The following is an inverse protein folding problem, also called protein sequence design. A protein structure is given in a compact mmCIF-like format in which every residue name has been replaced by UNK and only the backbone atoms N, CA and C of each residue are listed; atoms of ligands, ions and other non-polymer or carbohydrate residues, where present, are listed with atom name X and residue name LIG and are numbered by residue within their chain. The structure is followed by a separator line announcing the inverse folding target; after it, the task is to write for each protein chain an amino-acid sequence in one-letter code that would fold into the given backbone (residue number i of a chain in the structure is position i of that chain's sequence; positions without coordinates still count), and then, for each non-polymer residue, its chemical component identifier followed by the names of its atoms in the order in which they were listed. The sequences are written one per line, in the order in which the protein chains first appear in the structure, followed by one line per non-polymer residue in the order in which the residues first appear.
data_IF_937228394920
#
_entry.id   IF_937228394920
#
_cell.length_a   1.000
_cell.length_b   1.000
_cell.length_c   1.000
_cell.angle_alpha   90.00
_cell.angle_beta   90.00
_cell.angle_gamma   90.00
#
_symmetry.space_group_name_H-M   'P 1'
#
loop_
_entity.id
_entity.type
_entity.pdbx_description
1 polymer ?
#
# COMPACT_ATOMS: atom_id res chain seq x y z
N UNK A 1 7.66 -47.63 21.70
CA UNK A 1 7.04 -47.44 20.41
C UNK A 1 5.24 -46.79 20.91
N UNK A 2 4.82 -47.04 21.46
CA UNK A 2 3.36 -46.16 22.42
C UNK A 2 3.51 -44.74 22.93
N UNK A 3 4.73 -45.00 23.23
CA UNK A 3 5.13 -43.05 23.60
C UNK A 3 5.72 -42.21 23.00
N UNK A 4 6.10 -42.42 21.72
CA UNK A 4 5.89 -41.60 20.75
C UNK A 4 5.36 -41.32 19.81
N UNK A 5 4.25 -42.23 19.77
CA UNK A 5 2.44 -42.05 19.75
C UNK A 5 1.83 -40.85 20.56
N UNK A 6 2.24 -40.98 21.61
CA UNK A 6 1.60 -39.86 22.71
C UNK A 6 2.23 -38.72 22.51
N UNK A 7 3.01 -38.72 22.39
CA UNK A 7 4.14 -37.13 22.12
C UNK A 7 3.96 -36.85 20.57
N UNK A 8 3.38 -37.27 19.71
CA UNK A 8 3.07 -36.96 18.15
C UNK A 8 1.38 -36.26 18.30
N UNK A 9 0.83 -37.12 19.15
CA UNK A 9 -0.74 -36.77 19.51
C UNK A 9 -0.92 -35.46 20.42
N UNK A 10 0.00 -35.14 21.39
CA UNK A 10 0.60 -34.39 22.03
C UNK A 10 0.83 -32.85 21.28
N UNK A 11 2.18 -32.99 20.44
CA UNK A 11 2.26 -32.12 19.43
C UNK A 11 1.46 -31.45 18.42
N UNK A 12 0.69 -32.54 17.91
CA UNK A 12 -0.48 -32.05 17.10
C UNK A 12 -1.92 -31.11 17.91
N UNK A 13 -2.01 -31.96 18.54
CA UNK A 13 -2.97 -30.55 20.04
C UNK A 13 -2.55 -29.59 19.90
N UNK A 14 -1.21 -29.20 20.25
CA UNK A 14 -0.90 -27.81 20.82
C UNK A 14 -0.41 -27.13 19.32
N UNK A 15 -0.15 -27.75 18.29
CA UNK A 15 0.04 -27.02 16.95
C UNK A 15 -1.27 -26.99 16.29
N UNK A 16 -2.95 -27.77 16.69
CA UNK A 16 -3.99 -27.55 16.28
C UNK A 16 -4.39 -25.97 16.84
N UNK A 17 -4.24 -25.86 18.21
CA UNK A 17 -4.72 -24.70 19.25
C UNK A 17 -3.28 -23.23 19.02
N UNK A 18 -2.24 -23.43 18.08
CA UNK A 18 -1.08 -22.30 18.60
C UNK A 18 -1.11 -21.93 16.53
N UNK A 19 -1.70 -22.36 15.53
CA UNK A 19 -1.23 -22.68 13.97
C UNK A 19 -2.61 -20.97 13.86
N UNK A 20 -3.57 -21.14 14.12
CA UNK A 20 -4.36 -19.77 14.32
C UNK A 20 -4.23 -18.65 14.70
N UNK A 21 -3.80 -18.65 15.68
CA UNK A 21 -2.69 -17.35 16.29
C UNK A 21 -1.64 -16.85 15.81
N UNK A 22 -0.69 -17.64 14.94
CA UNK A 22 0.62 -17.50 14.18
C UNK A 22 0.03 -17.08 12.90
N UNK A 23 -1.34 -17.40 11.93
CA UNK A 23 -1.20 -17.01 11.14
C UNK A 23 -1.64 -15.47 11.47
N UNK A 24 -2.98 -15.08 12.36
CA UNK A 24 -3.10 -13.56 12.78
C UNK A 24 -1.98 -12.79 12.59
N UNK A 25 -0.93 -13.33 13.45
CA UNK A 25 -0.30 -12.78 13.71
C UNK A 25 0.71 -12.32 12.51
N UNK A 26 1.00 -13.40 11.42
CA UNK A 26 1.44 -13.16 10.64
C UNK A 26 1.33 -11.92 9.26
N UNK A 27 -0.53 -11.92 9.08
CA UNK A 27 -1.14 -11.56 8.64
C UNK A 27 -0.83 -10.18 8.98
N UNK A 28 -1.50 -10.11 10.34
CA UNK A 28 -0.83 -8.50 11.00
C UNK A 28 0.20 -7.29 10.72
N UNK A 29 1.47 -8.48 10.77
CA UNK A 29 2.89 -7.72 10.65
C UNK A 29 2.98 -7.90 9.02
N UNK A 30 2.76 -8.32 8.37
CA UNK A 30 2.64 -8.46 6.70
C UNK A 30 1.55 -6.81 6.75
N UNK A 31 0.65 -6.48 7.14
CA UNK A 31 0.14 -5.34 6.55
C UNK A 31 0.40 -4.21 7.52
N UNK A 32 1.04 -4.26 8.37
CA UNK A 32 1.51 -3.21 9.06
C UNK A 32 2.91 -2.54 8.07
N UNK A 33 3.70 -4.03 7.80
CA UNK A 33 5.00 -3.54 6.77
C UNK A 33 4.42 -2.68 5.52
N UNK A 34 3.57 -3.39 5.06
CA UNK A 34 3.23 -3.00 3.45
C UNK A 34 2.47 -1.35 3.97
N UNK A 35 1.87 -0.83 4.61
CA UNK A 35 1.36 0.26 5.30
C UNK A 35 2.56 1.38 5.59
N UNK A 36 3.54 0.54 6.12
CA UNK A 36 4.80 1.74 6.80
C UNK A 36 5.70 2.12 5.36
N UNK A 37 5.68 0.97 4.28
CA UNK A 37 6.11 1.33 3.23
C UNK A 37 5.52 1.94 2.24
N UNK A 38 4.09 2.01 1.99
CA UNK A 38 3.42 3.08 1.64
C UNK A 38 3.76 4.28 1.89
N UNK A 39 3.29 4.41 3.32
CA UNK A 39 3.71 5.45 3.77
C UNK A 39 4.87 6.32 3.59
N UNK A 40 6.03 5.32 3.47
CA UNK A 40 7.36 5.86 3.86
C UNK A 40 7.34 6.69 2.13
N UNK A 41 6.79 5.37 1.21
CA UNK A 41 6.92 6.21 -0.50
C UNK A 41 6.36 7.45 -0.65
N UNK A 42 4.95 7.38 0.51
CA UNK A 42 4.23 8.85 0.06
C UNK A 42 5.04 9.91 0.42
N UNK A 43 5.93 9.54 1.51
CA UNK A 43 6.66 11.02 1.83
C UNK A 43 7.89 11.15 1.19
N UNK A 44 8.25 10.04 0.86
CA UNK A 44 9.64 10.10 -0.50
C UNK A 44 9.06 11.31 -1.45
N UNK A 45 7.66 10.45 -2.15
CA UNK A 45 7.52 11.30 -3.43
C UNK A 45 7.21 12.78 -3.11
N UNK A 46 6.63 13.04 -1.79
CA UNK A 46 6.44 14.22 -1.28
C UNK A 46 7.43 15.04 -1.12
N UNK A 47 8.47 14.49 -0.95
CA UNK A 47 9.91 15.29 -0.73
C UNK A 47 10.49 15.68 -1.36
N UNK A 48 10.71 14.46 -2.57
CA UNK A 48 11.39 14.59 -3.73
C UNK A 48 10.06 15.56 -4.96
N UNK A 49 9.32 15.77 -5.06
CA UNK A 49 8.69 16.93 -5.04
C UNK A 49 8.42 18.12 -4.91
N UNK A 50 9.29 18.05 -3.80
CA UNK A 50 9.65 19.85 -3.29
C UNK A 50 10.92 20.17 -3.56
N UNK A 51 11.99 19.25 -3.84
CA UNK A 51 13.11 19.04 -4.09
C UNK A 51 13.58 19.81 -5.48
N UNK A 52 12.40 18.71 -6.47
CA UNK A 52 12.68 18.77 -7.76
C UNK A 52 11.91 20.40 -8.29
N UNK A 53 11.18 20.66 -7.60
CA UNK A 53 10.18 21.85 -8.20
C UNK A 53 8.45 21.34 -8.46
N UNK A 54 8.24 19.76 -8.28
CA UNK A 54 6.96 19.64 -8.97
C UNK A 54 7.74 18.29 -9.71
N UNK A 55 6.12 17.78 -10.20
CA UNK A 55 6.06 16.77 -11.29
C UNK A 55 6.83 15.45 -10.92
N UNK A 56 6.55 15.17 -9.26
CA UNK A 56 7.07 13.74 -8.56
C UNK A 56 5.95 12.95 -8.39
N UNK A 57 5.45 11.68 -9.51
CA UNK A 57 4.52 10.96 -9.23
C UNK A 57 4.08 9.97 -8.61
N UNK A 58 3.39 9.10 -7.66
CA UNK A 58 3.32 8.09 -7.53
C UNK A 58 2.66 7.30 -7.92
N UNK A 59 2.45 6.30 -8.59
CA UNK A 59 1.36 5.41 -9.14
C UNK A 59 1.30 4.13 -8.96
N UNK A 60 0.41 3.60 -9.09
CA UNK A 60 -0.06 1.83 -8.89
C UNK A 60 0.73 1.41 -10.39
N UNK A 61 1.53 0.79 -9.80
CA UNK A 61 2.00 -0.21 -11.22
C UNK A 61 1.58 -1.86 -11.60
N UNK A 62 0.94 -2.32 -12.13
CA UNK A 62 0.89 -3.78 -12.96
C UNK A 62 2.04 -4.87 -12.44
N UNK A 63 2.95 -4.09 -13.48
CA UNK A 63 4.31 -4.84 -13.45
C UNK A 63 5.49 -3.39 -13.08
N UNK A 64 5.89 -3.24 -11.21
CA UNK A 64 6.70 -2.18 -10.88
C UNK A 64 8.04 -2.67 -11.51
N UNK A 65 8.34 -3.89 -11.73
CA UNK A 65 9.83 -4.37 -11.68
C UNK A 65 10.60 -4.32 -12.74
N UNK A 66 9.16 -4.47 -13.80
CA UNK A 66 9.81 -4.32 -15.69
C UNK A 66 10.64 -3.30 -15.63
N UNK A 67 11.30 -3.17 -16.69
CA UNK A 67 12.02 -1.95 -17.23
C UNK A 67 11.14 -1.07 -17.68
N UNK A 68 10.11 -1.62 -18.45
CA UNK A 68 8.72 -0.94 -18.85
C UNK A 68 7.86 -0.53 -18.00
N UNK A 69 7.98 -0.27 -16.72
CA UNK A 69 7.46 -0.15 -15.78
C UNK A 69 6.08 0.89 -16.25
N UNK A 70 5.36 1.31 -16.05
CA UNK A 70 3.83 2.21 -15.80
C UNK A 70 3.54 2.28 -15.17
N UNK A 71 2.39 3.18 -15.07
CA UNK A 71 1.05 3.21 -14.14
C UNK A 71 0.04 2.65 -14.67
N UNK A 72 -0.32 2.14 -13.86
CA UNK A 72 -1.60 1.45 -14.44
C UNK A 72 -2.85 1.78 -13.86
N UNK A 73 -3.66 2.01 -14.94
CA UNK A 73 -4.90 2.70 -15.57
C UNK A 73 -5.99 1.35 -15.27
N UNK A 74 -7.15 1.93 -14.86
CA UNK A 74 -8.64 1.15 -14.56
C UNK A 74 -9.32 0.75 -13.11
N UNK A 75 -10.32 0.29 -13.13
CA UNK A 75 -11.21 0.15 -11.87
C UNK A 75 -11.44 -1.32 -11.51
N UNK A 76 -11.39 -1.85 -10.77
CA UNK A 76 -11.16 -1.46 -9.16
C UNK A 76 -9.48 -1.16 -9.43
N UNK A 77 -8.88 -0.32 -8.54
CA UNK A 77 -7.54 -0.31 -8.59
C UNK A 77 -7.07 -1.16 -6.98
N UNK A 78 -6.18 -2.03 -7.01
CA UNK A 78 -5.98 -2.65 -6.48
C UNK A 78 -4.33 -2.76 -6.02
N UNK A 79 -3.57 -1.98 -5.16
CA UNK A 79 -2.08 -1.40 -5.44
C UNK A 79 -1.69 -2.78 -4.78
N UNK A 80 -2.01 -4.06 -4.53
CA UNK A 80 -1.20 -5.05 -3.90
C UNK A 80 -0.04 -5.43 -5.08
N UNK A 81 -0.52 -5.39 -6.64
CA UNK A 81 0.43 -5.13 -7.26
C UNK A 81 1.72 -4.47 -6.99
N UNK A 82 1.94 -3.41 -6.48
CA UNK A 82 2.97 -2.29 -6.10
C UNK A 82 2.94 -1.23 -7.08
N UNK A 83 3.59 -0.28 -6.30
CA UNK A 83 3.63 1.44 -7.06
C UNK A 83 5.09 1.56 -7.69
N UNK A 84 4.61 2.49 -8.11
CA UNK A 84 6.55 3.54 -8.54
C UNK A 84 6.34 4.39 -8.37
N UNK A 85 7.14 5.60 -7.91
CA UNK A 85 7.82 6.98 -7.68
C UNK A 85 8.47 7.33 -8.89
N UNK A 86 8.33 8.35 -9.85
CA UNK A 86 9.09 8.71 -10.85
C UNK A 86 9.09 10.45 -11.03
N UNK A 87 10.09 11.08 -11.41
CA UNK A 87 9.55 11.92 -11.83
C UNK A 87 9.20 12.46 -13.73
N UNK A 88 8.05 12.55 -13.47
CA UNK A 88 6.88 13.16 -14.23
C UNK A 88 7.63 14.44 -15.22
N UNK A 89 8.50 14.30 -16.40
CA UNK A 89 8.73 15.92 -17.21
C UNK A 89 7.75 16.49 -17.66
N UNK A 90 7.06 15.74 -18.53
CA UNK A 90 6.00 16.32 -19.52
C UNK A 90 4.76 17.06 -18.71
N UNK A 91 4.09 16.45 -17.42
CA UNK A 91 3.00 16.64 -16.64
C UNK A 91 1.69 16.18 -16.94
N UNK A 92 1.82 15.03 -17.79
CA UNK A 92 0.66 14.14 -17.91
C UNK A 92 0.22 12.87 -17.14
N UNK A 93 1.49 13.15 -15.94
CA UNK A 93 0.94 11.47 -14.68
C UNK A 93 1.16 10.43 -15.02
N UNK A 94 1.58 9.74 -16.58
CA UNK A 94 1.96 8.66 -16.52
C UNK A 94 3.19 8.54 -16.51
N UNK A 95 3.73 7.57 -16.89
CA UNK A 95 5.47 7.27 -16.95
C UNK A 95 5.60 6.76 -18.63
N UNK A 96 6.73 7.76 -18.85
CA UNK A 96 7.62 7.73 -20.27
C UNK A 96 8.99 7.38 -20.43
N UNK A 97 9.28 6.62 -21.09
CA UNK A 97 10.14 6.13 -21.20
C UNK A 97 11.46 6.73 -20.84
N UNK A 98 11.47 8.17 -21.31
CA UNK A 98 12.59 9.06 -20.79
C UNK A 98 12.57 9.82 -19.79
N UNK A 99 11.51 9.08 -18.38
CA UNK A 99 11.22 9.43 -17.70
C UNK A 99 12.07 8.89 -16.29
N UNK A 100 12.57 9.33 -15.37
CA UNK A 100 13.78 8.50 -14.30
C UNK A 100 12.53 8.10 -13.23
N UNK A 101 12.46 6.80 -12.84
CA UNK A 101 12.33 6.07 -12.26
C UNK A 101 12.87 6.36 -10.50
N UNK A 102 12.36 6.62 -9.90
CA UNK A 102 13.24 7.03 -8.28
C UNK A 102 12.83 6.13 -7.24
N UNK A 103 11.47 5.46 -7.56
CA UNK A 103 11.63 4.19 -6.45
C UNK A 103 10.77 3.44 -7.21
N UNK A 104 10.66 2.48 -6.47
CA UNK A 104 10.42 0.73 -7.23
C UNK A 104 9.41 0.23 -5.69
N UNK A 105 8.48 -0.18 -5.42
CA UNK A 105 7.87 -0.87 -4.79
C UNK A 105 7.11 -2.44 -5.08
N UNK A 106 7.92 -3.55 -5.22
CA UNK A 106 7.36 -4.66 -5.51
C UNK A 106 6.01 -4.99 -4.85
N UNK A 107 5.09 -6.02 -5.28
CA UNK A 107 4.41 -6.88 -4.27
C UNK A 107 4.43 -6.72 -2.93
N UNK A 108 4.31 -5.96 -2.09
CA UNK A 108 4.33 -6.53 -0.84
C UNK A 108 3.93 -8.09 -0.24
N UNK A 109 4.52 -8.44 0.38
CA UNK A 109 4.85 -9.93 0.74
C UNK A 109 3.89 -10.01 1.94
N UNK A 110 2.96 -11.29 1.57
CA UNK A 110 1.64 -11.38 2.53
C UNK A 110 0.64 -10.75 2.97
N UNK A 111 0.60 -9.62 1.71
CA UNK A 111 -1.07 -9.00 1.48
C UNK A 111 -1.72 -9.24 0.59
N UNK A 112 -3.05 -9.88 0.05
CA UNK A 112 -3.61 -10.38 -0.78
C UNK A 112 -4.15 -9.09 -1.57
N UNK A 113 -4.75 -7.78 -0.55
CA UNK A 113 -5.60 -6.32 -1.22
C UNK A 113 -5.15 -5.36 -1.07
N UNK A 114 -4.58 -4.47 -1.53
CA UNK A 114 -5.01 -2.92 -0.98
C UNK A 114 -5.12 -2.48 -2.00
N UNK A 115 -7.32 -2.14 -1.83
CA UNK A 115 -8.04 -1.46 -2.40
C UNK A 115 -8.09 -0.24 -2.41
N UNK A 116 -8.53 0.73 -3.04
CA UNK A 116 -8.55 1.88 -3.50
C UNK A 116 -9.78 1.86 -3.80
N UNK A 117 -10.31 2.86 -2.31
CA UNK A 117 -12.16 3.17 -2.57
C UNK A 117 -12.03 4.74 -3.13
N UNK A 118 -12.34 5.07 -4.54
CA UNK A 118 -12.81 6.41 -4.66
C UNK A 118 -11.31 7.51 -4.57
N UNK A 119 -10.34 6.31 -4.83
CA UNK A 119 -8.76 6.97 -4.87
C UNK A 119 -7.98 6.67 -6.39
N UNK A 120 -7.62 8.03 -6.89
CA UNK A 120 -6.64 7.94 -7.91
C UNK A 120 -5.96 7.31 -7.93
N UNK A 121 -5.24 6.36 -9.27
CA UNK A 121 -4.73 5.45 -9.57
C UNK A 121 -2.91 6.05 -9.69
N UNK A 122 -3.20 7.41 -8.73
CA UNK A 122 -1.69 8.32 -9.46
C UNK A 122 -2.10 9.32 -8.28
N UNK A 123 -0.80 9.56 -7.30
CA UNK A 123 -0.59 10.75 -6.92
C UNK A 123 -0.02 11.78 -7.34
N UNK A 124 -0.12 12.55 -8.00
CA UNK A 124 0.48 13.67 -8.57
C UNK A 124 1.65 15.19 -7.45
N UNK A 125 2.68 15.36 -7.03
CA UNK A 125 2.59 16.27 -6.43
C UNK A 125 3.13 17.12 -6.85
N UNK A 126 3.15 18.46 -6.23
CA UNK A 126 3.53 19.84 -7.16
C UNK A 126 4.86 20.10 -6.03
N UNK A 127 4.91 21.14 -6.20
CA UNK A 127 6.48 21.65 -5.33
C UNK A 127 6.13 22.50 -4.33
N UNK A 128 4.88 22.72 -3.59
CA UNK A 128 4.21 22.66 -2.35
C UNK A 128 4.39 21.59 -1.33
N UNK A 129 4.38 20.14 -1.88
CA UNK A 129 4.21 18.96 -1.30
C UNK A 129 2.90 18.61 -1.40
N UNK A 130 2.05 19.31 -1.73
CA UNK A 130 0.02 19.03 -2.16
C UNK A 130 -0.20 18.23 -3.61
N UNK A 131 -1.29 17.54 -3.43
CA UNK A 131 -1.10 16.52 -3.92
C UNK A 131 -2.18 17.66 -5.59
N UNK A 132 -2.17 17.04 -6.86
CA UNK A 132 -2.73 17.81 -7.69
C UNK A 132 -3.59 17.20 -7.60
N UNK A 133 -4.42 16.23 -7.18
CA UNK A 133 -5.81 16.03 -7.97
C UNK A 133 -6.91 16.72 -7.18
N UNK A 134 -7.92 16.32 -7.21
CA UNK A 134 -9.17 17.24 -6.82
C UNK A 134 -9.14 16.70 -5.44
N UNK A 135 -9.59 17.82 -4.64
CA UNK A 135 -9.60 18.10 -3.33
C UNK A 135 -10.46 17.35 -2.13
N UNK A 136 -10.94 15.37 -2.64
CA UNK A 136 -11.25 15.17 -1.50
C UNK A 136 -9.78 14.01 -0.74
N UNK A 137 -10.31 13.55 0.23
CA UNK A 137 -9.28 11.96 0.86
C UNK A 137 -9.55 11.08 -0.61
N UNK A 138 -7.81 10.36 0.11
CA UNK A 138 -7.85 9.37 -0.89
C UNK A 138 -8.00 8.28 0.55
N UNK A 139 -8.66 7.12 0.39
CA UNK A 139 -8.75 5.76 0.99
C UNK A 139 -8.44 4.42 0.33
N UNK A 140 -6.87 3.92 0.96
CA UNK A 140 -6.32 2.81 0.71
C UNK A 140 -6.74 1.52 1.88
N UNK A 141 -7.19 0.53 1.66
CA UNK A 141 -7.61 -0.53 2.37
C UNK A 141 -6.83 -2.09 2.72
N UNK A 142 -5.68 -2.06 3.49
CA UNK A 142 -4.47 -2.63 3.36
C UNK A 142 -5.44 -4.39 3.99
N UNK A 143 -5.25 -5.20 3.16
CA UNK A 143 -6.10 -6.48 3.59
C UNK A 143 -7.29 -6.68 3.32
N UNK A 144 -7.52 -7.93 2.59
CA UNK A 144 -8.74 -8.50 1.92
C UNK A 144 -9.69 -8.14 2.79
N UNK A 145 -11.36 -8.97 2.12
CA UNK A 145 -12.61 -8.74 3.10
C UNK A 145 -12.20 -9.98 3.48
N UNK A 146 -11.36 -11.05 3.68
CA UNK A 146 -11.19 -12.21 4.67
C UNK A 146 -10.65 -11.79 5.73
N UNK A 147 -9.90 -10.44 6.05
CA UNK A 147 -9.29 -10.83 6.76
C UNK A 147 -10.27 -9.76 7.79
N UNK A 148 -10.15 -10.57 9.27
CA UNK A 148 -10.65 -9.48 10.11
C UNK A 148 -10.77 -8.27 10.17
N UNK A 149 -11.80 -7.10 10.59
CA UNK A 149 -11.19 -6.12 10.48
C UNK A 149 -10.46 -5.15 10.97
N UNK A 150 -10.01 -5.78 12.50
CA UNK A 150 -9.10 -5.33 13.45
C UNK A 150 -7.47 -5.66 13.03
N UNK A 151 -7.62 -6.79 11.90
CA UNK A 151 -6.39 -7.05 11.26
C UNK A 151 -6.06 -5.96 10.08
N UNK A 152 -6.83 -5.36 9.45
CA UNK A 152 -7.22 -4.48 8.55
C UNK A 152 -6.36 -2.95 8.78
N UNK A 153 -6.38 -2.42 7.80
CA UNK A 153 -5.75 -1.28 7.77
C UNK A 153 -6.03 -0.29 6.73
N UNK A 154 -6.09 0.98 7.46
CA UNK A 154 -7.06 1.95 6.15
C UNK A 154 -6.26 3.37 6.16
N UNK A 155 -5.76 3.48 5.02
CA UNK A 155 -4.17 4.34 4.84
C UNK A 155 -5.33 5.72 4.51
N UNK A 156 -5.63 7.21 5.10
CA UNK A 156 -6.28 7.85 4.38
C UNK A 156 -4.91 8.70 3.27
N UNK A 157 -5.30 9.47 2.47
CA UNK A 157 -4.74 10.83 1.55
C UNK A 157 -4.87 11.94 1.55
N UNK A 158 -4.49 12.99 2.23
CA UNK A 158 -5.87 14.16 2.48
C UNK A 158 -5.02 15.25 1.19
N UNK A 159 -5.67 15.87 0.17
CA UNK A 159 -5.52 16.12 -0.93
C UNK A 159 -3.68 17.36 -0.62
N UNK A 160 -3.52 17.74 0.66
CA UNK A 160 -2.25 18.44 1.34
C UNK A 160 -1.21 17.75 1.05
N UNK A 161 -1.15 16.37 0.38
CA UNK A 161 -0.19 15.44 0.15
C UNK A 161 0.36 14.65 1.58
N UNK A 162 -0.68 14.62 2.68
CA UNK A 162 -0.02 13.94 3.45
C UNK A 162 -1.13 12.56 4.30
N UNK A 163 -0.26 11.33 3.78
CA UNK A 163 -0.66 10.13 4.32
C UNK A 163 -1.14 9.61 5.78
N UNK A 164 -1.44 9.52 6.39
CA UNK A 164 -1.88 8.73 7.55
C UNK A 164 -2.65 7.55 7.66
N UNK A 165 -2.20 6.77 9.10
CA UNK A 165 -3.13 5.43 9.16
C UNK A 165 -4.52 6.43 9.83
N UNK A 166 -5.91 6.02 9.11
CA UNK A 166 -6.75 6.09 9.91
C UNK A 166 -7.07 4.84 10.99
N UNK A 167 -7.29 3.81 11.18
CA UNK A 167 -7.84 3.07 11.48
C UNK A 167 -7.48 1.61 10.86
N UNK A 168 -8.39 0.69 11.67
CA UNK A 168 -8.68 -0.66 11.35
C UNK A 168 -9.81 -0.92 10.20
N UNK A 169 -9.74 -1.61 9.11
CA UNK A 169 -10.96 -2.00 7.89
C UNK A 169 -12.45 -1.16 8.32
N UNK A 170 -12.61 -0.84 9.45
CA UNK A 170 -13.76 0.28 9.68
C UNK A 170 -13.86 2.04 9.62
N UNK A 171 -12.48 2.12 9.63
CA UNK A 171 -12.44 3.63 9.41
C UNK A 171 -12.41 4.25 8.45
N UNK A 172 -12.84 5.51 8.34
CA UNK A 172 -13.63 6.11 7.20
C UNK A 172 -12.06 7.35 7.15
N UNK A 173 -12.10 8.22 6.08
CA UNK A 173 -11.32 9.58 5.80
C UNK A 173 -12.06 10.78 5.63
N UNK A 174 -12.39 11.45 6.48
CA UNK A 174 -13.11 12.65 6.59
C UNK A 174 -12.17 13.65 7.31
N UNK A 175 -12.38 14.87 7.15
CA UNK A 175 -11.87 16.30 8.10
C UNK A 175 -12.56 15.80 9.19
N UNK A 176 -11.81 15.17 10.27
CA UNK A 176 -12.57 15.16 11.85
C UNK A 176 -11.96 13.67 12.30
N UNK A 177 -11.38 12.77 11.14
CA UNK A 177 -11.16 11.01 12.00
C UNK A 177 -9.11 11.19 11.76
#
# INVERSE_FOLDING_TARGET
MVELLVVLVLLAIIISLAAPSFARLSSAAAISSGVNQFMADMRFARSEGIRRGGGVVLCRSDDPESPATACAGGAPADWVTGWIVFHDLDGDGARDADEQVLRVQARPAGIDSIAADGTPTVFRFAATGRLLVPGSFSSLRFGSANLPADIRRIVCVAPGGRARIAGDGGASCGPGD
#
